data_IF_208674064913
#
_entry.id   IF_208674064913
#
_cell.length_a   1.000
_cell.length_b   1.000
_cell.length_c   1.000
_cell.angle_alpha   90.00
_cell.angle_beta   90.00
_cell.angle_gamma   90.00
#
_symmetry.space_group_name_H-M   'P 1'
#
loop_
_entity.id
_entity.type
_entity.pdbx_description
1 polymer ?
#
# COMPACT_ATOMS: atom_id res chain seq x y z
N UNK A 1 -36.00 17.17 -27.71
CA UNK A 1 -36.71 18.22 -26.70
C UNK A 1 -37.84 17.22 -26.47
N UNK A 2 -38.46 16.43 -25.02
CA UNK A 2 -39.36 15.93 -25.12
C UNK A 2 -39.32 15.79 -23.70
N UNK A 3 -39.96 16.96 -23.21
CA UNK A 3 -41.97 16.76 -22.59
C UNK A 3 -42.17 16.27 -21.33
N UNK A 4 -42.05 17.18 -20.48
CA UNK A 4 -42.82 17.32 -19.30
C UNK A 4 -44.30 16.60 -19.50
N UNK A 5 -44.84 15.53 -18.10
CA UNK A 5 -45.84 15.52 -17.95
C UNK A 5 -46.29 15.66 -16.15
N UNK A 6 -47.27 16.67 -16.15
CA UNK A 6 -47.55 17.56 -14.65
C UNK A 6 -48.76 16.36 -14.29
N UNK A 7 -49.03 16.22 -12.81
CA UNK A 7 -49.84 15.94 -11.87
C UNK A 7 -49.89 15.08 -11.34
N UNK A 8 -50.18 15.12 -9.92
CA UNK A 8 -51.35 16.03 -9.43
C UNK A 8 -51.38 15.56 -7.65
N UNK A 9 -51.30 16.30 -6.55
CA UNK A 9 -51.78 15.86 -5.37
C UNK A 9 -52.27 14.88 -4.68
N UNK A 10 -51.97 14.24 -3.46
CA UNK A 10 -52.64 13.92 -2.52
C UNK A 10 -52.07 13.47 -1.06
N UNK A 11 -51.72 14.38 -0.31
CA UNK A 11 -52.57 14.63 1.10
C UNK A 11 -52.39 13.66 2.16
N UNK A 12 -52.54 14.01 3.08
CA UNK A 12 -52.40 13.38 4.63
C UNK A 12 -52.38 12.15 5.38
N UNK A 13 -51.04 12.55 6.51
CA UNK A 13 -51.46 12.15 7.92
C UNK A 13 -52.11 10.91 8.28
N UNK A 14 -51.58 10.19 9.27
CA UNK A 14 -52.17 9.74 11.26
C UNK A 14 -51.81 8.26 10.58
N UNK A 15 -50.98 7.71 11.72
CA UNK A 15 -50.50 7.72 13.07
C UNK A 15 -49.93 6.13 13.82
N UNK A 16 -48.93 6.30 14.28
CA UNK A 16 -48.72 5.03 15.39
C UNK A 16 -47.93 3.90 14.85
N UNK A 17 -46.98 3.74 15.68
CA UNK A 17 -46.13 2.85 16.98
C UNK A 17 -45.48 1.15 15.54
N UNK A 18 -43.87 1.80 15.83
CA UNK A 18 -43.60 0.92 16.48
C UNK A 18 -41.96 1.55 16.77
N UNK A 19 -41.34 1.13 17.69
CA UNK A 19 -39.78 0.88 17.48
C UNK A 19 -39.15 -0.54 17.35
N UNK A 20 -38.47 -0.43 16.22
CA UNK A 20 -37.83 -1.42 15.54
C UNK A 20 -37.10 -1.05 13.76
N UNK A 21 -35.46 -1.37 13.91
CA UNK A 21 -34.49 -1.20 13.22
C UNK A 21 -34.18 -0.39 11.99
N UNK A 22 -32.75 0.08 12.82
CA UNK A 22 -32.25 1.24 11.38
C UNK A 22 -31.89 0.84 10.02
N UNK A 23 -33.03 1.52 9.02
CA UNK A 23 -33.05 1.14 7.78
C UNK A 23 -31.15 1.75 7.81
N UNK A 24 -30.52 1.05 6.89
CA UNK A 24 -29.44 1.63 5.92
C UNK A 24 -28.86 3.00 6.14
N UNK A 25 -28.29 3.30 6.71
CA UNK A 25 -27.46 4.32 6.75
C UNK A 25 -26.16 3.92 5.62
N UNK A 26 -26.66 3.60 4.92
CA UNK A 26 -26.06 4.01 3.51
C UNK A 26 -25.51 5.35 3.04
N UNK A 27 -25.49 6.29 3.80
CA UNK A 27 -24.68 7.53 3.80
C UNK A 27 -23.55 7.50 4.95
N UNK A 28 -23.29 6.57 5.88
CA UNK A 28 -22.58 6.49 6.96
C UNK A 28 -21.61 5.32 6.06
N UNK A 29 -21.99 4.29 5.68
CA UNK A 29 -21.36 3.53 4.54
C UNK A 29 -20.37 3.69 3.49
N UNK A 30 -20.71 5.03 3.05
CA UNK A 30 -20.51 5.46 1.55
C UNK A 30 -19.27 6.95 2.41
N UNK A 31 -19.72 7.16 3.61
CA UNK A 31 -18.14 7.56 4.62
C UNK A 31 -17.21 6.81 5.14
N UNK A 32 -17.25 5.25 5.12
CA UNK A 32 -16.56 4.08 5.35
C UNK A 32 -15.98 3.37 4.15
N UNK A 33 -16.48 3.39 2.95
CA UNK A 33 -16.80 3.26 1.26
C UNK A 33 -15.27 4.07 1.13
N UNK A 34 -15.38 5.33 1.65
CA UNK A 34 -13.80 5.74 1.29
C UNK A 34 -12.75 5.65 2.52
N UNK A 35 -12.99 5.04 3.55
CA UNK A 35 -12.20 4.68 4.33
C UNK A 35 -11.53 3.10 3.98
N UNK A 36 -12.51 2.38 3.21
CA UNK A 36 -11.70 1.17 2.65
C UNK A 36 -10.85 1.38 1.74
N UNK A 37 -11.03 2.44 0.87
CA UNK A 37 -10.07 3.29 -0.06
C UNK A 37 -9.11 4.34 0.39
N UNK A 38 -9.31 4.82 1.74
CA UNK A 38 -7.77 5.31 2.38
C UNK A 38 -7.64 4.37 3.66
N UNK A 39 -7.64 3.20 3.33
CA UNK A 39 -6.88 2.43 3.75
C UNK A 39 -6.02 1.90 3.40
N UNK A 40 -4.99 2.79 2.43
CA UNK A 40 -3.74 3.56 2.47
C UNK A 40 -3.15 3.66 4.01
N UNK A 41 -3.04 2.71 4.62
CA UNK A 41 -2.35 2.54 5.98
C UNK A 41 -1.37 3.56 5.82
N UNK A 42 -1.76 4.64 6.82
CA UNK A 42 -0.78 5.93 6.60
C UNK A 42 0.80 5.62 6.58
N UNK A 43 1.08 5.54 5.85
CA UNK A 43 2.77 5.39 5.58
C UNK A 43 2.85 6.87 6.01
N UNK A 44 3.53 6.53 7.48
CA UNK A 44 4.00 7.72 8.23
C UNK A 44 5.28 7.81 8.50
N UNK A 45 5.99 8.90 8.55
CA UNK A 45 7.51 9.06 8.67
C UNK A 45 8.22 9.23 7.48
N UNK A 46 9.82 9.20 8.18
CA UNK A 46 10.36 8.46 6.39
C UNK A 46 9.65 7.90 5.44
N UNK A 47 9.25 6.75 5.60
CA UNK A 47 8.44 6.08 4.51
C UNK A 47 7.55 6.82 3.87
N UNK A 48 6.79 7.42 4.11
CA UNK A 48 6.29 8.37 3.24
C UNK A 48 6.79 9.41 2.21
N UNK A 49 7.92 9.46 2.40
CA UNK A 49 8.76 10.50 1.92
C UNK A 49 9.59 9.52 0.56
N UNK A 50 9.70 8.17 0.70
CA UNK A 50 9.98 7.18 0.22
C UNK A 50 9.25 7.00 -1.07
N UNK A 51 7.79 6.85 -0.40
CA UNK A 51 6.33 6.65 -1.39
C UNK A 51 6.30 7.56 -2.19
N UNK A 52 6.22 8.85 -1.83
CA UNK A 52 6.03 10.25 -2.48
C UNK A 52 7.49 10.51 -3.48
N UNK A 53 8.70 10.14 -3.50
CA UNK A 53 10.14 10.19 -4.62
C UNK A 53 9.07 9.12 -5.49
N UNK A 54 8.83 7.85 -4.89
CA UNK A 54 8.92 7.23 -6.06
C UNK A 54 7.56 7.06 -6.93
N UNK A 55 5.94 7.83 -6.22
CA UNK A 55 5.25 8.29 -7.16
C UNK A 55 5.91 9.58 -8.39
N UNK A 56 6.43 10.77 -7.35
CA UNK A 56 7.13 11.51 -8.52
C UNK A 56 7.95 11.39 -9.12
N UNK A 57 9.13 10.03 -9.36
CA UNK A 57 10.14 9.79 -10.36
C UNK A 57 9.65 8.86 -11.12
N UNK A 58 8.43 7.65 -10.73
CA UNK A 58 8.13 6.75 -11.85
C UNK A 58 6.56 7.11 -12.20
N UNK A 59 6.42 7.84 -11.49
CA UNK A 59 5.02 7.88 -11.98
C UNK A 59 3.48 6.76 -11.51
N UNK A 60 4.20 6.03 -9.94
CA UNK A 60 3.29 4.92 -9.66
C UNK A 60 2.24 5.49 -9.14
N UNK A 61 1.52 4.67 -8.52
CA UNK A 61 0.50 5.12 -7.35
C UNK A 61 1.15 4.82 -6.08
N UNK A 62 0.37 5.56 -4.84
CA UNK A 62 1.19 5.28 -3.55
C UNK A 62 0.58 3.66 -3.69
N UNK A 63 -0.72 2.81 -3.74
CA UNK A 63 -0.26 1.52 -3.62
C UNK A 63 1.06 0.41 -4.04
N UNK A 64 1.02 1.60 -5.34
CA UNK A 64 1.75 0.70 -5.88
C UNK A 64 3.49 0.68 -5.50
N UNK A 65 3.83 2.00 -4.86
CA UNK A 65 4.79 2.31 -4.38
C UNK A 65 5.03 1.88 -3.06
N UNK A 66 3.81 1.65 -2.31
CA UNK A 66 3.96 0.75 -0.75
C UNK A 66 3.91 -0.98 -1.30
N UNK A 67 3.40 -1.47 -2.20
CA UNK A 67 3.25 -2.53 -2.30
C UNK A 67 4.35 -3.09 -2.68
N UNK A 68 5.07 -2.64 -4.02
CA UNK A 68 6.39 -2.98 -4.17
C UNK A 68 7.65 -2.76 -3.28
N UNK A 69 7.80 -1.70 -2.85
CA UNK A 69 8.25 -1.42 -1.21
C UNK A 69 8.82 -2.44 -0.36
N UNK A 70 6.93 -3.13 0.09
CA UNK A 70 7.08 -3.96 0.61
C UNK A 70 7.29 -5.59 0.42
N UNK A 71 7.09 -5.84 -1.01
CA UNK A 71 7.43 -6.96 -2.06
C UNK A 71 9.50 -7.18 -1.56
N UNK A 72 9.98 -6.00 -1.66
CA UNK A 72 11.20 -5.83 -1.71
C UNK A 72 11.76 -5.64 -0.39
N UNK A 73 11.03 -5.30 0.44
CA UNK A 73 11.53 -5.46 1.93
C UNK A 73 11.47 -7.41 2.36
N UNK A 74 10.23 -7.52 1.97
CA UNK A 74 10.01 -8.93 2.42
C UNK A 74 10.76 -10.14 1.84
N UNK A 75 11.30 -9.90 0.63
CA UNK A 75 12.27 -10.57 0.18
C UNK A 75 13.47 -10.76 1.04
N UNK A 76 14.00 -9.14 1.33
CA UNK A 76 14.84 -8.99 2.23
C UNK A 76 14.85 -9.51 3.78
N UNK A 77 13.82 -9.44 4.00
CA UNK A 77 13.42 -9.77 5.28
C UNK A 77 13.82 -11.95 5.59
N UNK A 78 13.23 -12.28 4.18
CA UNK A 78 13.84 -13.66 4.34
C UNK A 78 14.72 -14.00 4.33
N UNK A 79 16.05 -13.43 3.57
CA UNK A 79 16.97 -13.61 2.73
C UNK A 79 18.17 -13.21 4.25
N UNK A 80 18.15 -12.18 5.21
CA UNK A 80 18.60 -11.38 5.82
C UNK A 80 17.91 -11.44 6.89
N UNK A 81 17.14 -12.01 7.36
CA UNK A 81 16.76 -12.23 8.47
C UNK A 81 15.68 -10.74 9.68
N UNK A 82 15.27 -11.58 10.24
CA UNK A 82 14.49 -10.67 11.17
C UNK A 82 15.20 -9.63 12.09
N UNK A 83 16.56 -10.14 12.35
CA UNK A 83 17.54 -8.90 12.81
C UNK A 83 18.07 -7.69 12.24
N UNK A 84 18.46 -8.27 10.59
CA UNK A 84 18.65 -7.02 9.77
C UNK A 84 17.17 -6.60 9.40
N UNK A 85 15.90 -6.51 9.40
CA UNK A 85 14.94 -6.24 9.30
C UNK A 85 14.47 -5.32 10.63
N UNK A 86 14.85 -5.89 11.70
CA UNK A 86 14.77 -4.88 13.08
C UNK A 86 15.73 -3.32 12.94
N UNK A 87 16.93 -3.74 12.49
CA UNK A 87 17.85 -2.70 12.49
C UNK A 87 17.48 -1.32 11.23
N UNK A 88 16.70 -2.12 9.99
CA UNK A 88 16.03 -1.67 9.58
C UNK A 88 14.68 -0.40 10.00
N UNK A 89 13.82 -0.81 10.47
CA UNK A 89 12.35 -0.75 11.06
C UNK A 89 13.04 0.55 12.08
N UNK A 90 13.64 0.22 13.02
CA UNK A 90 14.42 0.98 13.64
C UNK A 90 14.94 2.44 13.26
N UNK A 91 16.09 2.62 11.91
CA UNK A 91 16.05 3.15 11.52
C UNK A 91 15.63 4.53 10.91
N UNK A 92 14.47 3.56 9.40
CA UNK A 92 13.37 4.16 8.97
C UNK A 92 12.17 4.12 9.63
N UNK A 93 11.52 5.12 10.58
CA UNK A 93 10.23 5.27 10.53
C UNK A 93 9.59 5.01 9.78
N UNK A 94 8.13 4.45 9.84
CA UNK A 94 7.23 3.76 9.01
C UNK A 94 7.79 2.94 8.31
N UNK A 95 9.03 2.36 8.17
CA UNK A 95 9.42 1.07 7.29
C UNK A 95 8.46 -0.54 7.62
N UNK A 96 8.12 -0.20 8.83
CA UNK A 96 6.80 -1.25 9.01
C UNK A 96 5.59 -1.42 9.10
N UNK A 97 5.30 -0.22 8.38
CA UNK A 97 4.40 -0.03 7.83
C UNK A 97 3.82 -0.14 6.51
N UNK A 98 5.03 0.08 5.85
CA UNK A 98 5.29 -0.75 4.20
C UNK A 98 5.06 -2.37 4.62
N UNK A 99 5.46 -2.65 5.34
CA UNK A 99 5.82 -4.17 5.32
C UNK A 99 4.35 -5.19 5.71
N UNK A 100 3.53 -3.95 6.25
CA UNK A 100 1.98 -4.59 6.81
C UNK A 100 0.93 -4.09 6.16
N UNK A 101 1.72 -2.94 5.37
CA UNK A 101 0.27 -2.14 5.40
C UNK A 101 -0.25 -2.43 3.68
N UNK A 102 0.30 -3.26 3.15
CA UNK A 102 -0.64 -4.03 2.27
C UNK A 102 -1.62 -4.48 2.92
N UNK A 103 -2.96 -4.61 2.69
CA UNK A 103 -4.41 -5.11 3.26
C UNK A 103 -4.07 -6.73 3.33
N UNK A 104 -4.60 -7.34 4.49
CA UNK A 104 -4.36 -8.50 5.33
C UNK A 104 -4.29 -9.61 3.90
N UNK A 105 -4.78 -9.52 2.74
CA UNK A 105 -4.67 -10.23 1.50
C UNK A 105 -3.26 -9.99 0.85
N UNK A 106 -2.47 -8.92 1.14
CA UNK A 106 -1.28 -9.06 0.57
C UNK A 106 -0.58 -10.00 1.61
N UNK A 107 -0.57 -9.56 2.59
CA UNK A 107 0.52 -10.22 3.35
C UNK A 107 0.65 -11.53 3.61
N UNK A 108 0.08 -12.48 3.27
CA UNK A 108 -0.41 -13.85 2.67
C UNK A 108 1.07 -13.77 1.40
N UNK A 109 0.22 -13.25 0.85
CA UNK A 109 1.21 -13.40 -0.62
C UNK A 109 2.46 -12.69 -0.68
N UNK A 110 2.94 -11.39 0.31
CA UNK A 110 4.69 -11.23 0.58
C UNK A 110 4.84 -12.01 1.32
N UNK A 111 4.36 -13.25 2.51
CA UNK A 111 5.39 -13.59 3.17
C UNK A 111 5.79 -14.80 2.72
N UNK A 112 5.51 -15.27 1.20
CA UNK A 112 5.71 -16.11 0.87
C UNK A 112 6.72 -15.87 -0.81
N UNK A 113 7.01 -14.32 -0.13
CA UNK A 113 7.94 -13.83 -1.38
C UNK A 113 9.90 -14.18 -0.87
N UNK A 114 10.21 -15.32 -1.18
CA UNK A 114 11.04 -15.67 -0.85
C UNK A 114 12.75 -15.68 -2.00
N UNK A 115 11.93 -14.84 -3.39
CA UNK A 115 12.63 -15.00 -4.21
C UNK A 115 12.42 -13.69 -5.03
N UNK A 116 13.42 -13.46 -6.05
CA UNK A 116 13.45 -12.48 -6.96
C UNK A 116 11.88 -12.21 -7.91
N UNK A 117 11.54 -13.73 -7.98
CA UNK A 117 10.00 -14.37 -8.71
C UNK A 117 8.76 -13.94 -8.41
N UNK A 118 8.97 -13.88 -6.95
CA UNK A 118 7.84 -13.75 -5.42
C UNK A 118 8.06 -12.14 -6.09
N UNK A 119 8.94 -10.96 -5.84
CA UNK A 119 8.90 -9.87 -6.07
C UNK A 119 8.51 -9.24 -7.19
N UNK A 120 8.48 -9.83 -8.33
CA UNK A 120 8.02 -9.61 -9.78
C UNK A 120 6.64 -10.75 -9.88
N UNK A 121 5.95 -10.86 -8.96
CA UNK A 121 4.42 -11.66 -9.10
C UNK A 121 3.68 -10.59 -8.42
N UNK A 122 4.33 -10.16 -7.53
CA UNK A 122 3.92 -8.87 -6.75
C UNK A 122 3.84 -7.50 -7.51
N UNK A 123 4.96 -7.22 -8.08
CA UNK A 123 4.52 -6.23 -9.14
C UNK A 123 3.98 -6.47 -10.01
N UNK A 124 3.45 -7.27 -10.60
CA UNK A 124 2.32 -7.83 -11.90
C UNK A 124 1.05 -7.91 -11.37
N UNK A 125 0.87 -8.18 -9.91
CA UNK A 125 -0.79 -8.25 -9.19
C UNK A 125 -1.03 -6.95 -8.82
N UNK A 126 -0.12 -5.74 -8.34
CA UNK A 126 -0.17 -4.26 -8.36
C UNK A 126 -0.37 -3.95 -9.86
N UNK A 127 -0.24 -4.66 -11.47
CA UNK A 127 -0.46 -3.86 -12.41
C UNK A 127 0.70 -2.94 -12.61
N UNK A 128 2.02 -3.37 -12.30
CA UNK A 128 3.18 -2.83 -13.02
C UNK A 128 3.97 -4.06 -13.67
N UNK A 129 4.65 -3.06 -14.45
CA UNK A 129 5.80 -4.17 -14.94
C UNK A 129 6.77 -4.51 -14.22
N UNK A 130 7.52 -5.86 -14.26
CA UNK A 130 8.50 -6.40 -13.43
C UNK A 130 10.11 -5.50 -13.55
N UNK A 131 10.28 -4.90 -14.84
CA UNK A 131 11.00 -3.62 -14.82
C UNK A 131 11.33 -2.85 -13.90
N UNK A 132 9.72 -2.10 -13.56
CA UNK A 132 9.92 -0.98 -12.70
C UNK A 132 10.73 -1.52 -11.42
N UNK A 133 11.21 -2.57 -10.64
CA UNK A 133 11.54 -2.96 -9.59
C UNK A 133 13.30 -2.19 -10.15
N UNK A 134 13.87 -2.42 -10.82
CA UNK A 134 15.15 -1.99 -11.26
C UNK A 134 15.51 -0.32 -11.36
N UNK A 135 14.09 0.40 -11.40
CA UNK A 135 13.70 2.07 -10.73
C UNK A 135 13.36 2.13 -9.61
N UNK A 136 13.10 1.02 -8.92
CA UNK A 136 12.72 1.13 -7.56
C UNK A 136 13.74 0.76 -6.55
N UNK A 137 14.84 -0.14 -6.91
CA UNK A 137 15.90 -0.21 -6.07
C UNK A 137 17.10 1.08 -5.67
N UNK A 138 16.89 1.77 -6.86
CA UNK A 138 18.16 2.93 -6.57
C UNK A 138 17.94 4.27 -5.68
N UNK A 139 16.02 4.24 -5.91
CA UNK A 139 15.17 5.17 -4.94
C UNK A 139 14.80 4.51 -3.82
N UNK A 140 14.87 3.53 -3.55
CA UNK A 140 14.90 2.47 -1.78
C UNK A 140 16.42 2.98 -1.17
N UNK A 141 17.27 2.36 -1.92
CA UNK A 141 18.53 2.45 -1.55
C UNK A 141 19.42 3.92 -1.33
N UNK A 142 19.42 4.32 -1.69
CA UNK A 142 19.31 6.06 -2.04
C UNK A 142 18.28 6.59 -0.46
N UNK A 143 17.44 6.08 -0.12
CA UNK A 143 16.40 6.38 1.31
C UNK A 143 17.10 5.57 2.06
N UNK A 144 17.02 4.53 1.94
CA UNK A 144 18.06 4.04 3.00
C UNK A 144 19.30 4.32 3.57
N UNK A 145 19.94 5.03 2.51
CA UNK A 145 21.72 5.31 2.84
C UNK A 145 21.12 6.50 3.58
N UNK A 146 20.04 7.56 3.35
CA UNK A 146 19.95 8.85 4.06
C UNK A 146 19.60 8.19 5.34
N UNK A 147 18.70 6.95 5.69
CA UNK A 147 18.46 6.79 6.68
C UNK A 147 19.83 6.23 7.77
N UNK A 148 20.60 5.93 7.45
CA UNK A 148 21.95 5.77 8.37
C UNK A 148 22.39 4.79 7.91
N UNK A 149 21.38 3.50 7.03
CA UNK A 149 21.57 1.68 7.16
C UNK A 149 22.84 2.03 6.72
N UNK A 150 23.56 1.09 7.66
CA UNK A 150 25.14 0.87 7.38
C UNK A 150 25.05 0.20 5.96
N UNK A 151 26.77 0.65 5.06
CA UNK A 151 26.95 0.06 3.79
C UNK A 151 26.91 -1.34 3.57
N UNK A 152 27.44 -1.89 4.79
CA UNK A 152 27.34 -3.55 4.52
C UNK A 152 25.78 -4.20 4.48
N UNK A 153 24.96 -3.40 5.30
CA UNK A 153 23.56 -4.49 4.93
C UNK A 153 23.29 -3.74 3.83
N UNK A 154 23.33 -2.23 3.03
CA UNK A 154 23.02 -1.55 2.08
C UNK A 154 23.39 -2.53 0.68
N UNK A 155 24.52 -3.07 0.91
CA UNK A 155 25.67 -3.95 -0.19
C UNK A 155 24.90 -5.71 -0.63
N UNK A 156 24.10 -6.03 1.14
CA UNK A 156 23.66 -7.27 1.17
C UNK A 156 22.23 -6.95 0.26
N UNK A 157 21.56 -5.85 0.69
CA UNK A 157 20.02 -5.88 -0.18
C UNK A 157 20.50 -5.08 -1.62
N UNK A 158 21.19 -4.63 -2.22
CA UNK A 158 21.45 -4.38 -3.52
C UNK A 158 21.77 -6.20 -4.26
N UNK A 159 23.06 -6.84 -3.99
CA UNK A 159 22.91 -8.10 -3.88
C UNK A 159 21.69 -9.09 -4.60
N UNK A 160 20.84 -8.91 -3.34
CA UNK A 160 19.18 -9.50 -3.45
C UNK A 160 18.56 -8.80 -4.44
N UNK A 161 18.62 -7.81 -4.59
CA UNK A 161 17.86 -6.84 -5.93
C UNK A 161 17.90 -6.80 -6.98
N UNK A 162 19.47 -6.77 -6.88
CA UNK A 162 19.88 -6.83 -8.79
C UNK A 162 20.63 -7.89 -8.70
N UNK A 163 20.17 -9.21 -8.98
CA UNK A 163 21.26 -10.32 -9.25
C UNK A 163 21.94 -10.17 -10.29
N UNK A 164 21.96 -9.38 -11.25
CA UNK A 164 21.97 -9.83 -12.90
C UNK A 164 22.93 -7.71 -12.85
N UNK A 165 23.06 -6.99 -12.40
CA UNK A 165 23.17 -5.61 -11.94
C UNK A 165 25.23 -5.70 -11.82
#
# INVERSE_FOLDING_TARGET
MNATIKQFLLVSSIYLLAPTVNAFDLNDALSSGTEAMTSASEVSGEAQELVGQLQSQLGVTQAQATGGTGALLQLAKNQLGNDSMSTLTSKASGLSSLLGGGSSLSGSLLSGISSMDGVQSAFTALGMDSGMIQQFVPVIMSFLENQGIGSSLLGQLQGLWTPDA
#
